data_IF_213193481361
#
_entry.id   IF_213193481361
#
_cell.length_a   1.000
_cell.length_b   1.000
_cell.length_c   1.000
_cell.angle_alpha   90.00
_cell.angle_beta   90.00
_cell.angle_gamma   90.00
#
_symmetry.space_group_name_H-M   'P 1'
#
loop_
_entity.id
_entity.type
_entity.pdbx_description
1 polymer ?
#
# COMPACT_ATOMS: atom_id res chain seq x y z
N UNK A 1 -32.62 49.02 -20.65
CA UNK A 1 -31.28 48.62 -21.67
C UNK A 1 -30.50 47.64 -20.37
N UNK A 2 -31.12 47.29 -19.56
CA UNK A 2 -30.18 47.06 -18.21
C UNK A 2 -30.18 45.46 -18.07
N UNK A 3 -31.30 44.76 -18.81
CA UNK A 3 -31.32 43.50 -18.17
C UNK A 3 -30.52 42.50 -19.06
N UNK A 4 -30.08 42.75 -19.89
CA UNK A 4 -29.51 41.92 -20.60
C UNK A 4 -27.63 41.69 -20.40
N UNK A 5 -27.22 42.59 -19.27
CA UNK A 5 -25.87 42.26 -18.76
C UNK A 5 -26.14 41.78 -17.85
N UNK A 6 -26.82 42.09 -16.76
CA UNK A 6 -27.10 41.15 -15.75
C UNK A 6 -26.87 39.66 -15.93
N UNK A 7 -27.69 39.07 -17.41
CA UNK A 7 -28.27 37.87 -17.90
C UNK A 7 -26.70 37.21 -18.24
N UNK A 8 -25.56 38.33 -18.81
CA UNK A 8 -24.15 38.09 -19.40
C UNK A 8 -23.57 37.58 -17.85
N UNK A 9 -23.35 38.41 -17.11
CA UNK A 9 -22.71 38.50 -15.53
C UNK A 9 -22.62 37.11 -14.79
N UNK A 10 -24.22 37.27 -14.71
CA UNK A 10 -24.38 35.73 -14.35
C UNK A 10 -24.27 34.58 -14.96
N UNK A 11 -24.46 34.19 -16.25
CA UNK A 11 -23.50 33.06 -16.90
C UNK A 11 -21.98 33.26 -16.79
N UNK A 12 -21.32 34.32 -16.89
CA UNK A 12 -19.99 34.62 -16.58
C UNK A 12 -19.53 33.23 -15.26
N UNK A 13 -20.40 34.33 -14.42
CA UNK A 13 -20.46 33.34 -12.96
C UNK A 13 -20.29 31.97 -13.02
N UNK A 14 -21.38 31.56 -13.02
CA UNK A 14 -21.82 30.27 -13.38
C UNK A 14 -21.09 29.54 -14.54
N UNK A 15 -20.22 29.64 -15.21
CA UNK A 15 -19.73 29.12 -15.93
C UNK A 15 -18.13 28.82 -15.84
N UNK A 16 -17.46 29.97 -14.56
CA UNK A 16 -16.52 30.21 -13.62
C UNK A 16 -16.40 29.41 -12.64
N UNK A 17 -17.89 29.45 -12.18
CA UNK A 17 -18.18 28.07 -10.74
C UNK A 17 -17.96 26.55 -11.55
N UNK A 18 -18.52 26.40 -12.12
CA UNK A 18 -18.78 24.79 -13.34
C UNK A 18 -17.36 24.43 -13.22
N UNK A 19 -16.80 25.78 -13.91
CA UNK A 19 -15.30 24.84 -14.55
C UNK A 19 -14.32 24.76 -13.06
N UNK A 20 -14.28 25.58 -11.67
CA UNK A 20 -13.82 25.21 -10.92
C UNK A 20 -14.12 24.10 -10.31
N UNK A 21 -15.32 23.84 -10.15
CA UNK A 21 -15.80 22.29 -9.66
C UNK A 21 -15.65 21.54 -10.12
N UNK A 22 -15.37 21.21 -11.73
CA UNK A 22 -15.12 19.87 -12.41
C UNK A 22 -13.46 19.31 -12.08
N UNK A 23 -12.83 20.67 -11.78
CA UNK A 23 -11.26 20.96 -12.14
C UNK A 23 -10.81 20.45 -10.45
N UNK A 24 -11.84 20.69 -9.77
CA UNK A 24 -11.49 20.54 -8.21
C UNK A 24 -11.73 18.82 -8.46
N UNK A 25 -12.88 18.29 -8.91
CA UNK A 25 -13.74 16.96 -9.17
C UNK A 25 -12.39 16.36 -10.10
N UNK A 26 -11.91 16.46 -10.61
CA UNK A 26 -10.97 15.86 -11.59
C UNK A 26 -9.46 15.74 -10.97
N UNK A 27 -9.02 17.04 -10.17
CA UNK A 27 -7.86 16.92 -8.97
C UNK A 27 -8.25 15.28 -7.90
N UNK A 28 -9.06 15.73 -7.39
CA UNK A 28 -9.63 14.59 -6.69
C UNK A 28 -9.66 13.53 -6.86
N UNK A 29 -10.17 13.10 -7.55
CA UNK A 29 -10.47 11.91 -8.47
C UNK A 29 -9.05 11.54 -9.01
N UNK A 30 -7.97 11.89 -9.62
CA UNK A 30 -6.79 11.57 -9.93
C UNK A 30 -5.90 11.29 -8.46
N UNK A 31 -6.04 12.72 -7.42
CA UNK A 31 -5.03 12.12 -6.43
C UNK A 31 -5.58 11.28 -5.33
N UNK A 32 -7.14 11.10 -4.94
CA UNK A 32 -7.52 10.18 -3.87
C UNK A 32 -7.74 8.62 -4.60
N UNK A 33 -7.96 8.45 -5.96
CA UNK A 33 -8.23 7.15 -6.28
C UNK A 33 -6.10 6.33 -6.53
N UNK A 34 -5.69 7.52 -7.00
CA UNK A 34 -4.39 7.06 -7.06
C UNK A 34 -3.72 5.97 -5.47
N UNK A 35 -4.50 6.52 -4.60
CA UNK A 35 -3.57 5.94 -3.69
C UNK A 35 -4.32 5.02 -2.77
N UNK A 36 -5.45 4.20 -3.58
CA UNK A 36 -6.27 3.31 -2.91
C UNK A 36 -5.95 1.92 -3.84
N UNK A 37 -5.90 1.86 -5.00
CA UNK A 37 -5.31 0.81 -5.47
C UNK A 37 -4.01 0.21 -4.95
N UNK A 38 -2.50 0.84 -4.91
CA UNK A 38 -1.41 0.31 -4.02
C UNK A 38 -1.28 0.20 -2.74
N UNK A 39 -2.27 0.41 -1.79
CA UNK A 39 -2.50 -0.21 -0.35
C UNK A 39 -2.16 -1.31 -0.19
N UNK A 40 -3.13 -1.89 -0.85
CA UNK A 40 -3.36 -3.52 -0.07
C UNK A 40 -2.15 -4.61 -0.72
N UNK A 41 -1.12 -4.13 -1.75
CA UNK A 41 0.08 -4.89 -1.82
C UNK A 41 1.01 -5.22 -0.94
N UNK A 42 0.83 -6.43 -0.60
CA UNK A 42 1.67 -7.19 0.80
C UNK A 42 3.38 -7.30 0.30
N UNK A 43 3.16 -7.39 -0.50
CA UNK A 43 4.84 -8.27 -0.75
C UNK A 43 5.53 -7.00 -1.83
N UNK A 44 6.00 -5.68 -1.85
CA UNK A 44 6.44 -4.95 -3.05
C UNK A 44 7.12 -5.32 -3.91
N UNK A 45 8.61 -5.79 -3.60
CA UNK A 45 9.93 -6.52 -4.39
C UNK A 45 10.68 -7.92 -4.38
N UNK A 46 9.91 -8.46 -3.46
CA UNK A 46 10.26 -10.06 -3.38
C UNK A 46 10.07 -11.18 -4.94
N UNK A 47 10.78 -11.51 -5.66
CA UNK A 47 10.48 -12.24 -6.73
C UNK A 47 9.09 -12.32 -7.46
N UNK A 48 9.37 -10.81 -8.49
CA UNK A 48 7.98 -10.70 -8.62
C UNK A 48 7.91 -11.42 -10.21
N UNK A 49 8.89 -11.83 -10.74
CA UNK A 49 8.64 -12.86 -11.78
C UNK A 49 7.72 -14.13 -11.58
N UNK A 50 7.82 -14.47 -10.20
CA UNK A 50 7.27 -15.66 -9.82
C UNK A 50 5.37 -15.24 -8.99
N UNK A 51 4.43 -15.90 -9.79
CA UNK A 51 3.25 -15.52 -9.62
C UNK A 51 2.56 -16.39 -8.51
N UNK A 52 3.63 -16.56 -7.33
CA UNK A 52 3.35 -17.26 -6.22
C UNK A 52 4.45 -17.70 -5.66
N UNK A 53 4.90 -17.24 -4.56
CA UNK A 53 6.52 -17.42 -3.71
C UNK A 53 5.93 -18.04 -2.71
N UNK A 54 6.35 -19.49 -2.99
CA UNK A 54 6.40 -20.68 -1.58
C UNK A 54 7.69 -20.91 -1.66
N UNK A 55 7.66 -21.01 0.07
CA UNK A 55 9.04 -22.20 1.02
C UNK A 55 8.56 -23.11 1.03
N UNK A 56 9.30 -23.92 1.38
CA UNK A 56 9.04 -25.56 1.66
C UNK A 56 10.31 -25.38 2.72
N UNK A 57 10.33 -26.22 3.54
CA UNK A 57 11.34 -26.63 4.91
C UNK A 57 11.06 -27.92 5.08
N UNK A 58 11.79 -28.73 5.25
CA UNK A 58 11.91 -30.32 6.07
C UNK A 58 12.11 -29.61 7.71
N UNK A 59 11.69 -30.47 8.41
CA UNK A 59 11.87 -30.09 9.71
C UNK A 59 13.08 -30.57 10.52
N UNK A 60 13.37 -31.78 10.12
CA UNK A 60 15.27 -31.95 10.10
C UNK A 60 16.10 -31.47 9.88
N UNK A 61 16.30 -30.09 9.09
CA UNK A 61 16.79 -29.04 8.18
C UNK A 61 16.81 -28.01 9.25
N UNK A 62 16.03 -28.03 10.13
CA UNK A 62 15.92 -26.98 10.88
C UNK A 62 16.89 -27.03 12.08
N UNK A 63 17.53 -26.35 12.03
CA UNK A 63 18.30 -25.80 13.67
C UNK A 63 17.38 -25.97 14.85
N UNK A 64 18.27 -25.45 15.89
CA UNK A 64 17.05 -25.51 17.16
C UNK A 64 16.09 -24.31 17.37
N UNK A 65 16.04 -23.56 16.12
CA UNK A 65 15.06 -22.34 16.01
C UNK A 65 15.14 -21.62 14.54
N UNK A 66 14.46 -21.74 13.53
CA UNK A 66 14.30 -20.92 12.86
C UNK A 66 13.13 -19.65 12.69
N UNK A 67 13.28 -18.56 12.56
CA UNK A 67 12.48 -17.52 12.14
C UNK A 67 12.51 -16.94 11.15
N UNK A 68 11.03 -16.70 10.27
CA UNK A 68 10.81 -17.11 9.20
C UNK A 68 9.97 -15.13 9.15
N UNK A 69 10.10 -14.74 7.94
CA UNK A 69 9.44 -13.50 8.00
C UNK A 69 7.98 -13.74 7.25
N UNK A 70 6.92 -12.81 7.80
CA UNK A 70 5.95 -12.88 6.92
C UNK A 70 5.24 -11.11 7.18
N UNK A 71 6.55 -10.48 6.94
CA UNK A 71 5.92 -8.77 6.00
C UNK A 71 6.69 -8.63 5.11
N UNK A 72 7.09 -9.38 4.15
CA UNK A 72 7.85 -9.40 2.65
C UNK A 72 8.34 -8.28 3.04
N UNK A 73 9.33 -7.61 3.95
CA UNK A 73 10.06 -6.98 3.85
C UNK A 73 11.67 -7.19 4.27
N UNK A 74 12.02 -8.10 4.86
CA UNK A 74 13.42 -8.61 5.04
C UNK A 74 14.38 -8.53 3.64
N UNK A 75 15.67 -8.10 3.73
CA UNK A 75 16.39 -8.29 3.35
C UNK A 75 16.87 -9.83 2.53
N UNK A 76 16.98 -10.39 3.77
CA UNK A 76 17.10 -12.26 3.74
C UNK A 76 16.09 -12.86 4.06
N UNK A 77 15.00 -12.45 3.19
CA UNK A 77 13.61 -13.53 2.69
C UNK A 77 14.16 -14.78 2.20
N UNK A 78 13.87 -16.08 2.87
CA UNK A 78 12.56 -16.07 3.61
C UNK A 78 12.88 -15.97 4.79
N UNK A 79 13.46 -15.26 5.35
CA UNK A 79 14.13 -15.67 7.09
C UNK A 79 13.62 -13.74 7.48
N UNK A 80 13.50 -14.13 8.98
CA UNK A 80 13.32 -12.61 9.59
C UNK A 80 14.63 -12.18 9.70
N UNK A 81 14.51 -10.55 9.61
CA UNK A 81 16.30 -9.82 9.72
C UNK A 81 15.67 -8.79 11.03
N UNK A 82 14.13 -8.52 10.93
CA UNK A 82 13.66 -7.34 12.30
C UNK A 82 13.57 -6.48 11.22
N UNK A 83 13.13 -6.47 9.80
CA UNK A 83 12.64 -5.12 8.78
C UNK A 83 11.26 -5.09 9.60
N UNK A 84 10.64 -6.17 9.80
CA UNK A 84 9.05 -5.79 10.13
C UNK A 84 8.98 -4.61 11.32
N UNK A 85 9.83 -4.50 12.00
CA UNK A 85 9.79 -3.57 13.19
C UNK A 85 9.99 -2.15 12.22
N UNK A 86 10.46 -1.62 11.86
CA UNK A 86 10.63 0.13 10.57
C UNK A 86 9.31 -0.20 10.45
N UNK A 87 8.64 -1.62 9.01
CA UNK A 87 6.94 -1.52 8.82
C UNK A 87 6.21 -1.45 9.89
N UNK A 88 6.19 -2.02 11.03
CA UNK A 88 5.18 -1.75 11.73
C UNK A 88 5.47 -0.09 12.37
N UNK A 89 6.54 0.73 12.92
CA UNK A 89 6.45 2.28 12.89
C UNK A 89 6.14 3.16 11.71
N UNK A 90 6.46 2.58 10.67
CA UNK A 90 6.20 3.66 9.27
C UNK A 90 4.21 3.63 9.62
N UNK A 91 4.16 2.67 9.10
CA UNK A 91 2.37 2.11 8.84
C UNK A 91 1.34 2.13 9.73
N UNK A 92 1.68 1.88 11.38
CA UNK A 92 0.49 1.38 12.07
C UNK A 92 0.32 -0.08 12.17
N UNK A 93 1.17 -0.64 11.37
CA UNK A 93 0.89 -2.33 11.31
C UNK A 93 1.25 -3.07 12.82
N UNK A 94 1.34 -4.35 12.72
CA UNK A 94 1.25 -5.21 13.74
C UNK A 94 1.84 -6.64 13.55
N UNK A 95 2.26 -6.63 12.42
CA UNK A 95 2.69 -8.07 11.89
C UNK A 95 4.11 -8.40 12.63
N UNK A 96 4.67 -9.46 12.93
CA UNK A 96 5.68 -10.21 13.43
C UNK A 96 6.17 -11.54 12.60
N UNK A 97 7.20 -12.20 12.62
CA UNK A 97 7.97 -13.24 11.83
C UNK A 97 6.61 -14.71 12.46
N UNK A 98 7.13 -15.66 11.91
CA UNK A 98 7.03 -16.82 12.38
C UNK A 98 8.34 -17.43 12.97
N UNK A 99 8.29 -18.12 14.34
CA UNK A 99 8.99 -18.75 14.84
C UNK A 99 9.05 -20.47 15.33
N UNK A 100 9.69 -21.28 14.62
CA UNK A 100 9.60 -23.00 14.30
C UNK A 100 11.00 -23.51 15.11
N UNK A 101 10.80 -23.86 16.38
CA UNK A 101 11.90 -24.22 17.36
C UNK A 101 11.51 -25.66 17.26
N UNK A 102 12.35 -26.62 17.22
CA UNK A 102 12.54 -27.62 17.56
C UNK A 102 11.75 -28.58 18.95
N UNK A 103 11.43 -29.30 19.16
CA UNK A 103 11.12 -30.07 20.12
C UNK A 103 12.39 -30.74 20.87
N UNK A 104 12.75 -30.03 22.08
CA UNK A 104 13.42 -30.95 22.93
C UNK A 104 13.25 -32.05 22.96
N UNK A 105 13.63 -32.78 23.14
CA UNK A 105 13.71 -34.76 22.93
C UNK A 105 13.49 -35.05 24.38
#
# INVERSE_FOLDING_TARGET
MSSSYGVREWAGAAALAVGAAAVGFLAYRSLCCKDKCCKAMVNPAIQKDNPKVVHAFDMEDLGDKAVYCRCWRSKKFPYCDGAHTKHNEETGDNVGPLIIKKKES
#
